data_IF_128936036322
#
_entry.id   IF_128936036322
#
_cell.length_a   1.000
_cell.length_b   1.000
_cell.length_c   1.000
_cell.angle_alpha   90.00
_cell.angle_beta   90.00
_cell.angle_gamma   90.00
#
_symmetry.space_group_name_H-M   'P 1'
#
loop_
_entity.id
_entity.type
_entity.pdbx_description
1 polymer ?
#
# COMPACT_ATOMS: atom_id res chain seq x y z
N UNK A 1 16.95 -77.05 1.84
CA UNK A 1 17.38 -76.72 0.43
C UNK A 1 17.50 -75.03 0.76
N UNK A 2 18.67 -74.53 0.98
CA UNK A 2 20.12 -75.43 0.38
C UNK A 2 21.26 -74.38 0.02
N UNK A 3 22.07 -73.23 1.23
CA UNK A 3 23.32 -72.93 0.47
C UNK A 3 23.38 -71.74 -0.30
N UNK A 4 23.95 -70.90 0.26
CA UNK A 4 25.08 -69.62 -0.34
C UNK A 4 26.22 -70.35 -0.52
N UNK A 5 27.04 -70.06 -1.27
CA UNK A 5 28.22 -68.83 -2.19
C UNK A 5 29.33 -68.61 -2.82
N UNK A 6 29.07 -67.40 -3.19
CA UNK A 6 30.48 -66.88 -3.14
C UNK A 6 31.19 -66.40 -4.54
N UNK A 7 31.82 -65.41 -4.45
CA UNK A 7 33.50 -65.26 -5.26
C UNK A 7 32.82 -64.35 -6.26
N UNK A 8 33.75 -63.12 -6.78
CA UNK A 8 34.95 -62.43 -6.56
C UNK A 8 35.28 -61.16 -6.83
N UNK A 9 35.43 -59.98 -6.05
CA UNK A 9 36.73 -59.44 -6.17
C UNK A 9 36.88 -58.63 -7.50
N UNK A 10 37.37 -56.90 -7.20
CA UNK A 10 38.26 -55.67 -8.12
C UNK A 10 37.76 -54.97 -7.05
N UNK A 11 37.94 -54.51 -6.29
CA UNK A 11 39.25 -53.70 -5.74
C UNK A 11 39.33 -52.62 -6.39
N UNK A 12 39.15 -51.45 -5.96
CA UNK A 12 39.35 -50.14 -5.82
C UNK A 12 39.36 -49.32 -6.92
N UNK A 13 39.81 -48.40 -6.47
CA UNK A 13 39.83 -46.53 -5.46
C UNK A 13 39.26 -45.51 -5.98
N UNK A 14 39.00 -44.41 -5.02
CA UNK A 14 39.22 -43.15 -4.89
C UNK A 14 38.67 -42.32 -6.12
N UNK A 15 37.61 -41.61 -5.90
CA UNK A 15 37.97 -40.06 -5.84
C UNK A 15 36.81 -39.24 -5.78
N UNK A 16 37.09 -38.56 -4.84
CA UNK A 16 36.56 -36.77 -4.47
C UNK A 16 35.03 -36.73 -5.71
N UNK A 17 33.93 -36.04 -5.43
CA UNK A 17 33.16 -35.39 -5.99
C UNK A 17 31.80 -34.96 -5.97
N UNK A 18 31.70 -33.89 -5.14
CA UNK A 18 29.68 -32.77 -5.36
C UNK A 18 29.19 -33.26 -5.73
N UNK A 19 28.45 -33.20 -4.27
CA UNK A 19 27.39 -32.66 -4.15
C UNK A 19 26.34 -32.15 -5.28
N UNK A 20 24.81 -32.37 -5.96
CA UNK A 20 24.61 -31.37 -6.70
C UNK A 20 22.62 -31.39 -5.52
N UNK A 21 22.86 -30.74 -5.03
CA UNK A 21 21.71 -30.08 -4.32
C UNK A 21 20.82 -29.16 -5.38
N UNK A 22 19.71 -29.50 -5.56
CA UNK A 22 18.68 -29.38 -6.75
C UNK A 22 18.55 -27.30 -5.84
N UNK A 23 18.98 -26.47 -6.33
CA UNK A 23 18.75 -24.72 -6.29
C UNK A 23 17.64 -24.98 -6.42
N UNK A 24 16.34 -24.74 -5.87
CA UNK A 24 15.05 -24.49 -6.70
C UNK A 24 15.37 -22.52 -6.82
N UNK A 25 15.23 -21.87 -7.63
CA UNK A 25 15.46 -20.94 -8.19
C UNK A 25 14.09 -20.09 -7.96
N UNK A 26 13.50 -19.59 -6.92
CA UNK A 26 12.37 -18.86 -6.21
C UNK A 26 13.12 -17.50 -6.40
N UNK A 27 12.50 -17.00 -8.27
CA UNK A 27 12.32 -15.82 -8.34
C UNK A 27 11.76 -14.94 -8.23
N UNK A 28 11.33 -15.07 -6.98
CA UNK A 28 10.69 -13.62 -5.97
C UNK A 28 10.78 -12.06 -6.74
N UNK A 29 11.03 -11.40 -7.70
CA UNK A 29 10.77 -10.40 -7.90
C UNK A 29 9.92 -9.60 -7.43
N UNK A 30 9.93 -9.40 -6.69
CA UNK A 30 9.19 -8.11 -5.47
C UNK A 30 9.40 -6.94 -6.45
N UNK A 31 7.85 -6.65 -7.01
CA UNK A 31 8.00 -5.97 -7.29
C UNK A 31 6.81 -4.89 -6.09
N UNK A 32 8.10 -4.66 -5.19
CA UNK A 32 7.88 -3.98 -4.33
C UNK A 32 7.45 -2.36 -4.57
N UNK A 33 6.24 -1.88 -3.83
CA UNK A 33 6.17 -0.41 -4.53
C UNK A 33 6.60 0.56 -3.02
N UNK A 34 7.21 1.46 -4.02
CA UNK A 34 8.38 2.37 -2.53
C UNK A 34 7.37 2.92 -2.18
N UNK A 35 7.81 2.86 -0.54
CA UNK A 35 7.16 3.48 0.51
C UNK A 35 7.30 5.12 0.51
N UNK A 36 6.17 5.73 0.51
CA UNK A 36 6.09 7.35 0.53
C UNK A 36 6.69 7.90 1.30
N UNK A 37 7.32 8.80 1.46
CA UNK A 37 7.81 9.76 2.50
C UNK A 37 7.11 9.66 3.87
N UNK A 38 7.21 10.04 5.16
CA UNK A 38 6.64 10.47 6.37
C UNK A 38 6.93 12.27 5.89
N UNK A 39 6.15 12.75 5.96
CA UNK A 39 6.10 14.07 5.68
C UNK A 39 5.59 14.84 7.28
N UNK A 40 5.98 15.61 8.35
CA UNK A 40 5.46 16.32 9.10
C UNK A 40 4.28 16.47 9.06
N UNK A 41 3.01 16.46 9.48
CA UNK A 41 1.86 16.55 9.14
C UNK A 41 1.21 16.86 10.41
N UNK A 42 0.39 18.52 10.77
CA UNK A 42 -0.41 18.38 12.05
C UNK A 42 -1.35 19.83 11.34
N UNK A 43 -2.39 19.30 10.57
CA UNK A 43 -3.38 20.06 10.21
C UNK A 43 -4.66 20.03 10.78
N UNK A 44 -5.14 21.15 11.14
CA UNK A 44 -6.40 21.63 11.79
C UNK A 44 -7.54 21.52 10.45
N UNK A 45 -8.94 20.79 10.82
CA UNK A 45 -10.09 21.33 9.46
C UNK A 45 -11.05 21.20 10.56
N UNK A 46 -11.87 22.61 10.61
CA UNK A 46 -13.67 22.37 11.30
C UNK A 46 -14.26 21.95 9.80
N UNK A 47 -14.93 20.97 10.60
CA UNK A 47 -16.38 20.67 10.00
C UNK A 47 -17.58 21.75 9.18
N UNK A 48 -17.61 22.36 10.20
CA UNK A 48 -18.41 23.75 9.64
C UNK A 48 -18.17 24.41 8.85
N UNK A 49 -16.84 24.67 8.05
CA UNK A 49 -16.60 25.38 7.24
C UNK A 49 -17.49 25.18 6.02
N UNK A 50 -18.01 25.72 4.93
CA UNK A 50 -18.40 25.59 3.50
C UNK A 50 -18.02 24.70 2.88
N UNK A 51 -16.32 25.05 2.96
CA UNK A 51 -15.74 24.33 2.17
C UNK A 51 -15.65 22.35 2.00
N UNK A 52 -15.60 22.16 3.28
CA UNK A 52 -16.00 20.69 4.12
C UNK A 52 -17.26 20.29 4.57
N UNK A 53 -18.15 21.08 3.28
CA UNK A 53 -19.67 20.58 3.38
C UNK A 53 -19.53 18.80 2.72
N UNK A 54 -18.73 18.23 2.17
CA UNK A 54 -19.37 17.01 1.89
C UNK A 54 -19.04 15.69 2.88
N UNK A 55 -17.85 16.55 3.84
CA UNK A 55 -17.94 15.79 5.22
C UNK A 55 -18.60 15.92 5.76
N UNK A 56 -20.07 16.39 5.79
CA UNK A 56 -21.67 16.29 6.28
C UNK A 56 -22.27 14.65 5.66
N UNK A 57 -21.55 13.69 4.68
CA UNK A 57 -22.22 12.73 4.38
C UNK A 57 -21.08 11.67 4.54
N UNK A 58 -21.41 10.63 4.71
CA UNK A 58 -20.93 9.28 4.32
C UNK A 58 -20.24 9.00 3.38
N UNK A 59 -18.69 8.79 3.10
CA UNK A 59 -18.19 8.58 1.55
C UNK A 59 -18.11 10.29 1.28
N UNK A 60 -18.32 11.61 2.04
CA UNK A 60 -18.30 12.73 1.55
C UNK A 60 -16.49 12.49 1.78
N UNK A 61 -15.72 13.07 0.73
CA UNK A 61 -14.38 13.76 1.07
C UNK A 61 -14.10 15.21 0.45
N UNK A 62 -13.28 15.80 1.12
CA UNK A 62 -12.77 16.82 0.54
C UNK A 62 -10.77 16.94 0.17
N UNK A 63 -10.51 18.10 -0.17
CA UNK A 63 -9.11 18.06 0.15
C UNK A 63 -8.81 19.37 1.20
N UNK A 64 -7.68 18.97 1.60
CA UNK A 64 -6.92 19.67 2.40
C UNK A 64 -5.41 20.10 2.49
N UNK A 65 -5.18 20.88 2.26
CA UNK A 65 -3.14 21.22 2.64
C UNK A 65 -2.48 20.55 3.83
N UNK A 66 -1.68 20.12 3.48
CA UNK A 66 -0.63 19.27 4.27
C UNK A 66 -0.22 17.79 3.84
N UNK A 67 0.70 17.20 3.87
CA UNK A 67 1.41 15.73 3.29
C UNK A 67 2.44 16.57 2.31
N UNK A 68 2.57 15.63 1.25
CA UNK A 68 3.93 15.70 0.28
C UNK A 68 2.62 15.82 -0.76
N UNK A 69 1.69 16.13 -1.06
CA UNK A 69 0.52 16.26 -2.27
C UNK A 69 -0.38 17.06 -1.66
N UNK A 70 -0.82 17.02 -0.74
CA UNK A 70 -1.97 17.74 -0.21
C UNK A 70 -2.97 16.40 0.43
N UNK A 71 -3.80 16.44 1.20
CA UNK A 71 -4.34 15.57 1.71
C UNK A 71 -5.79 15.22 1.74
N UNK A 72 -6.39 14.18 1.15
CA UNK A 72 -7.72 14.18 0.90
C UNK A 72 -8.46 13.28 2.41
N UNK A 73 -9.37 13.61 2.87
CA UNK A 73 -10.12 13.76 4.41
C UNK A 73 -11.26 13.16 3.78
N UNK A 74 -11.82 12.01 4.13
CA UNK A 74 -13.09 11.11 3.85
C UNK A 74 -13.69 10.83 5.30
N UNK A 75 -14.89 10.92 5.36
CA UNK A 75 -15.99 10.62 6.36
C UNK A 75 -16.26 9.01 5.93
N UNK A 76 -16.34 8.43 7.02
CA UNK A 76 -16.63 6.71 7.29
C UNK A 76 -17.94 6.89 7.93
N UNK A 77 -18.02 8.14 9.16
CA UNK A 77 -19.45 7.86 9.54
C UNK A 77 -19.15 9.60 10.64
N UNK A 78 -20.33 9.26 11.48
CA UNK A 78 -20.48 10.49 12.06
C UNK A 78 -19.47 11.07 13.26
N UNK A 79 -18.68 10.16 13.90
CA UNK A 79 -17.72 10.16 14.31
C UNK A 79 -15.90 9.85 13.84
N UNK A 80 -15.61 9.25 12.73
CA UNK A 80 -14.83 8.39 11.99
C UNK A 80 -14.25 9.14 10.65
N UNK A 81 -13.11 9.73 10.42
CA UNK A 81 -12.60 10.35 9.34
C UNK A 81 -11.70 9.42 9.20
N UNK A 82 -10.93 9.17 7.89
CA UNK A 82 -9.66 9.32 7.67
C UNK A 82 -9.34 10.36 6.43
N UNK A 83 -7.67 10.14 6.94
CA UNK A 83 -7.01 11.17 5.97
C UNK A 83 -6.34 10.78 5.37
N UNK A 84 -5.71 10.88 4.05
CA UNK A 84 -4.95 10.04 2.90
C UNK A 84 -4.09 11.27 2.34
N UNK A 85 -2.39 10.88 2.20
CA UNK A 85 -1.06 11.67 1.46
C UNK A 85 -2.42 11.49 -0.38
N UNK A 86 -2.55 12.40 -0.94
CA UNK A 86 -2.80 12.64 -2.35
C UNK A 86 -1.74 11.82 -3.51
N UNK A 87 -0.54 11.07 -3.04
CA UNK A 87 0.30 10.44 -3.60
C UNK A 87 -0.12 9.11 -3.78
N UNK A 88 0.15 8.69 -5.41
CA UNK A 88 -0.02 7.63 -5.56
C UNK A 88 0.89 6.20 -4.83
N UNK A 89 0.85 5.08 -4.49
CA UNK A 89 1.40 4.52 -4.07
C UNK A 89 2.67 3.60 -5.22
N UNK A 90 2.26 3.83 -6.62
CA UNK A 90 2.65 2.36 -7.45
C UNK A 90 3.98 3.80 -8.17
N UNK A 91 3.29 4.80 -8.37
CA UNK A 91 5.00 5.77 -8.67
C UNK A 91 5.12 7.09 -8.07
N UNK A 92 5.16 7.11 -6.66
CA UNK A 92 4.89 8.35 -5.87
C UNK A 92 5.94 9.67 -6.40
N UNK A 93 7.22 9.03 -6.82
CA UNK A 93 8.25 9.99 -7.54
C UNK A 93 7.36 10.94 -9.03
N UNK A 94 6.81 10.32 -9.65
CA UNK A 94 6.80 10.83 -10.56
C UNK A 94 5.77 11.71 -10.42
N UNK A 95 5.81 12.98 -11.10
CA UNK A 95 5.59 14.73 -10.93
C UNK A 95 3.83 14.60 -11.13
N UNK A 96 3.38 13.33 -11.57
CA UNK A 96 1.97 13.38 -12.01
C UNK A 96 1.12 12.57 -10.77
N UNK A 97 1.75 11.74 -9.84
CA UNK A 97 1.10 10.83 -8.96
C UNK A 97 0.13 11.37 -8.26
N UNK A 98 -0.82 12.15 -8.71
CA UNK A 98 -1.66 12.88 -7.57
C UNK A 98 -2.99 12.48 -7.91
N UNK A 99 -3.68 11.64 -6.80
CA UNK A 99 -4.68 11.45 -6.60
C UNK A 99 -5.75 12.11 -6.37
N UNK A 100 -6.47 11.87 -6.90
CA UNK A 100 -8.25 12.86 -6.96
C UNK A 100 -9.31 12.28 -6.82
N UNK A 101 -9.85 13.03 -6.12
CA UNK A 101 -11.59 12.38 -5.76
C UNK A 101 -12.92 12.23 -6.87
N UNK A 102 -13.37 11.12 -7.52
CA UNK A 102 -14.58 11.27 -8.15
C UNK A 102 -15.85 11.24 -6.67
N UNK A 103 -16.38 12.29 -6.86
CA UNK A 103 -17.07 12.60 -5.76
C UNK A 103 -18.29 10.94 -5.38
N UNK A 104 -18.35 10.57 -4.41
CA UNK A 104 -19.44 9.22 -4.34
C UNK A 104 -18.88 7.88 -4.61
N UNK A 105 -17.60 8.21 -5.51
CA UNK A 105 -17.96 6.72 -6.91
C UNK A 105 -16.52 6.29 -5.95
N UNK A 106 -15.29 7.43 -6.39
CA UNK A 106 -13.95 6.69 -5.88
C UNK A 106 -12.81 7.55 -5.47
N UNK A 107 -11.35 7.32 -5.08
CA UNK A 107 -10.55 8.05 -5.50
C UNK A 107 -9.48 7.33 -6.55
N UNK A 108 -8.69 8.12 -6.80
CA UNK A 108 -8.40 7.66 -8.21
C UNK A 108 -7.47 8.49 -8.97
N UNK A 109 -6.12 8.09 -9.05
CA UNK A 109 -4.72 8.58 -10.43
C UNK A 109 -5.03 8.73 -11.74
N UNK A 110 -4.87 9.86 -12.49
CA UNK A 110 -5.28 9.83 -13.55
C UNK A 110 -3.71 9.50 -14.28
N UNK A 111 -2.73 9.61 -13.68
CA UNK A 111 -1.16 8.72 -14.31
C UNK A 111 -1.39 7.78 -14.51
N UNK A 112 -1.29 7.43 -13.05
CA UNK A 112 -0.40 5.28 -12.50
C UNK A 112 -1.59 4.64 -13.18
N UNK A 113 -3.37 5.57 -13.15
CA UNK A 113 -4.51 4.56 -13.36
C UNK A 113 -4.91 4.04 -12.64
N UNK A 114 -4.60 4.28 -11.55
CA UNK A 114 -5.14 3.35 -10.14
C UNK A 114 -6.08 3.56 -9.38
N UNK A 115 -7.10 3.27 -8.98
CA UNK A 115 -8.22 3.45 -8.34
C UNK A 115 -8.03 2.70 -6.89
N UNK A 116 -9.03 3.53 -5.83
CA UNK A 116 -8.51 3.49 -4.74
C UNK A 116 -10.38 3.84 -4.03
N UNK A 117 -10.66 2.29 -2.90
CA UNK A 117 -11.76 2.81 -2.29
C UNK A 117 -12.02 4.26 -1.10
N UNK A 118 -13.01 4.70 -0.49
CA UNK A 118 -12.64 5.70 0.53
C UNK A 118 -12.14 5.40 1.57
N UNK A 119 -11.92 3.98 1.51
CA UNK A 119 -11.21 3.30 3.17
C UNK A 119 -9.53 3.76 2.95
N UNK A 120 -9.02 3.90 1.52
CA UNK A 120 -7.85 4.13 1.20
C UNK A 120 -7.44 2.87 0.25
N UNK A 121 -7.91 1.66 0.08
CA UNK A 121 -7.60 0.55 0.01
C UNK A 121 -7.56 0.24 -1.53
N UNK A 122 -6.82 -0.21 -2.65
CA UNK A 122 -6.70 -0.56 -3.87
C UNK A 122 -7.88 -0.99 -4.41
N UNK A 123 -8.23 -0.57 -5.65
CA UNK A 123 -9.54 -1.14 -5.83
C UNK A 123 -9.39 -1.54 -7.81
N UNK A 124 -8.75 -0.91 -8.24
CA UNK A 124 -8.26 -0.91 -9.61
C UNK A 124 -6.95 -0.44 -10.32
N UNK A 125 -6.27 -1.22 -10.85
CA UNK A 125 -5.14 -0.89 -11.81
C UNK A 125 -4.01 -1.08 -11.20
N UNK A 126 -2.48 -0.45 -11.28
CA UNK A 126 -1.18 -0.88 -11.22
C UNK A 126 -0.78 -0.99 -9.62
N UNK A 127 -1.71 0.01 -8.46
CA UNK A 127 -1.18 0.22 -7.47
C UNK A 127 -1.65 -1.28 -6.35
N UNK A 128 -0.55 -2.21 -5.57
CA UNK A 128 -0.97 -2.92 -5.28
C UNK A 128 -1.24 -2.72 -3.54
N UNK A 129 -0.79 -1.31 -3.20
CA UNK A 129 -0.43 -0.83 -2.03
C UNK A 129 -1.58 -0.09 -1.67
N UNK A 130 -2.26 0.40 -0.02
CA UNK A 130 -3.18 1.33 -0.05
C UNK A 130 -2.55 2.55 -0.25
N UNK A 131 -2.89 4.10 -0.36
CA UNK A 131 -3.12 5.34 -0.09
C UNK A 131 -2.40 5.07 1.64
N UNK A 132 -1.34 6.45 1.64
CA UNK A 132 -0.63 6.71 2.72
C UNK A 132 -1.27 6.97 3.87
N UNK A 133 -2.03 7.04 4.80
CA UNK A 133 -2.75 7.29 5.76
C UNK A 133 -2.33 8.01 7.01
N UNK A 134 -2.63 9.25 7.55
CA UNK A 134 -2.76 9.99 8.58
C UNK A 134 -3.30 9.35 9.77
N UNK A 135 -3.27 9.77 10.80
CA UNK A 135 -4.08 9.91 12.30
C UNK A 135 -4.78 10.90 12.16
N UNK A 136 -5.59 10.91 12.71
CA UNK A 136 -7.30 11.54 13.18
C UNK A 136 -7.68 11.43 13.96
N UNK A 137 -8.05 12.81 14.60
CA UNK A 137 -8.95 12.89 16.27
C UNK A 137 -9.74 13.67 16.02
N UNK A 138 -11.23 13.61 15.90
CA UNK A 138 -11.80 14.85 16.27
C UNK A 138 -12.40 15.14 17.97
N UNK A 139 -12.56 16.13 17.40
CA UNK A 139 -13.02 16.78 19.37
C UNK A 139 -14.35 17.74 19.07
N UNK A 140 -15.81 17.53 18.90
CA UNK A 140 -16.72 18.72 18.28
C UNK A 140 -16.56 18.71 17.05
N UNK A 141 -16.45 19.74 16.42
CA UNK A 141 -16.66 20.16 15.10
C UNK A 141 -15.58 20.34 14.46
N UNK A 142 -13.88 20.20 15.32
CA UNK A 142 -12.50 20.17 14.97
C UNK A 142 -11.58 18.78 14.45
N UNK A 143 -11.63 18.78 13.45
CA UNK A 143 -10.67 17.18 13.15
C UNK A 143 -9.19 17.74 13.35
N UNK A 144 -8.50 16.92 14.03
CA UNK A 144 -7.49 16.98 14.06
C UNK A 144 -6.26 16.11 13.03
N UNK A 145 -5.19 16.49 12.13
CA UNK A 145 -4.67 15.39 11.42
C UNK A 145 -3.35 15.98 11.90
N UNK A 146 -2.90 14.34 11.87
CA UNK A 146 -1.22 14.33 12.70
C UNK A 146 -0.55 12.90 11.80
N UNK A 147 1.01 12.74 11.97
CA UNK A 147 1.94 11.76 11.97
C UNK A 147 2.50 11.46 12.82
#
# INVERSE_FOLDING_TARGET
>A
MGFIPASSRFAGAFLLGATALGVAACNSGTNAQPQIPLTVVNEVLFLTDQQNSALRFDNGAVYHKGGLRGLIVVRQNAGTYLAFDRTCPYQPQDTCARVRIEPFIRIFDSCCQSQFGFTGQPQGGPATLPLRRYSTALSGNTLTITN
#
